data_IF_148634852420
#
_entry.id   IF_148634852420
#
_cell.length_a   1.000
_cell.length_b   1.000
_cell.length_c   1.000
_cell.angle_alpha   90.00
_cell.angle_beta   90.00
_cell.angle_gamma   90.00
#
_symmetry.space_group_name_H-M   'P 1'
#
loop_
_entity.id
_entity.type
_entity.pdbx_description
1 polymer ?
#
# COMPACT_ATOMS: atom_id res chain seq x y z
N UNK A 1 3.62 24.22 -48.01
CA UNK A 1 4.46 24.61 -49.45
C UNK A 1 5.33 25.76 -48.83
N UNK A 2 6.77 25.86 -48.65
CA UNK A 2 7.45 26.58 -48.47
C UNK A 2 9.09 25.95 -48.27
N UNK A 3 9.87 26.16 -49.13
CA UNK A 3 11.01 25.50 -49.02
C UNK A 3 12.00 26.25 -48.58
N UNK A 4 12.71 25.92 -47.43
CA UNK A 4 14.20 26.62 -46.60
C UNK A 4 14.77 26.38 -46.88
N UNK A 5 15.51 26.52 -47.84
CA UNK A 5 17.26 26.47 -48.57
C UNK A 5 18.32 26.21 -47.78
N UNK A 6 18.90 25.24 -48.27
CA UNK A 6 20.42 24.19 -47.90
C UNK A 6 21.42 25.23 -47.37
N UNK A 7 21.10 26.47 -46.97
CA UNK A 7 22.05 27.96 -46.77
C UNK A 7 22.63 27.93 -45.28
N UNK A 8 21.96 27.98 -44.37
CA UNK A 8 21.63 27.90 -43.08
C UNK A 8 22.37 26.72 -42.19
N UNK A 9 23.15 25.81 -42.92
CA UNK A 9 23.89 24.41 -42.77
C UNK A 9 24.93 24.91 -42.78
N UNK A 10 26.05 25.72 -43.73
CA UNK A 10 27.11 25.93 -43.90
C UNK A 10 27.94 26.84 -43.23
N UNK A 11 26.75 27.66 -41.83
CA UNK A 11 27.67 28.60 -41.24
C UNK A 11 28.01 28.13 -39.90
N UNK A 12 27.65 26.93 -39.44
CA UNK A 12 28.20 26.34 -38.36
C UNK A 12 29.22 25.85 -38.05
N UNK A 13 29.80 25.64 -39.05
CA UNK A 13 31.20 24.76 -39.06
C UNK A 13 32.55 25.53 -39.19
N UNK A 14 32.25 26.75 -39.53
CA UNK A 14 33.93 27.62 -39.61
C UNK A 14 34.29 28.08 -38.32
N UNK A 15 33.74 28.40 -37.34
CA UNK A 15 34.50 28.52 -36.02
C UNK A 15 35.04 28.33 -35.10
N UNK A 16 35.07 26.73 -35.47
CA UNK A 16 36.44 25.73 -34.82
C UNK A 16 37.95 25.42 -35.43
N UNK A 17 38.19 26.09 -36.09
CA UNK A 17 39.71 26.26 -36.64
C UNK A 17 40.24 27.37 -36.92
N UNK A 18 40.94 28.05 -35.67
CA UNK A 18 42.19 28.53 -35.58
C UNK A 18 42.43 29.23 -34.08
N UNK A 19 42.96 28.41 -33.11
CA UNK A 19 44.04 28.74 -31.98
C UNK A 19 44.48 28.11 -31.58
N UNK A 20 45.21 27.16 -32.32
CA UNK A 20 46.60 26.39 -31.81
C UNK A 20 47.96 27.13 -31.47
N UNK A 21 48.07 26.96 -30.27
CA UNK A 21 49.57 27.51 -29.50
C UNK A 21 49.61 28.75 -28.23
N UNK A 22 49.41 28.49 -27.47
CA UNK A 22 50.07 28.77 -25.86
C UNK A 22 50.52 28.10 -24.79
N UNK A 23 51.42 26.97 -24.55
CA UNK A 23 51.84 26.69 -23.44
C UNK A 23 51.34 26.34 -22.34
N UNK A 24 51.10 24.94 -22.11
CA UNK A 24 51.27 24.15 -20.94
C UNK A 24 51.91 25.07 -20.10
N UNK A 25 51.73 25.16 -18.76
CA UNK A 25 52.12 24.78 -17.24
C UNK A 25 51.28 25.36 -16.49
N UNK A 26 51.01 24.01 -15.89
CA UNK A 26 49.80 24.40 -14.83
C UNK A 26 49.73 22.99 -14.24
N UNK A 27 49.47 22.26 -13.18
CA UNK A 27 50.04 21.73 -11.86
C UNK A 27 48.37 21.01 -12.00
N UNK A 28 48.61 19.44 -12.26
CA UNK A 28 48.02 18.34 -12.42
C UNK A 28 47.95 18.13 -11.06
N UNK A 29 46.99 18.83 -10.01
CA UNK A 29 46.60 18.38 -8.84
C UNK A 29 45.11 17.29 -9.25
N UNK A 30 45.86 16.08 -9.19
CA UNK A 30 44.86 14.89 -8.61
C UNK A 30 44.17 15.49 -7.95
N UNK A 31 43.56 15.71 -8.29
CA UNK A 31 42.00 15.56 -6.90
C UNK A 31 41.48 14.28 -7.17
N UNK A 32 42.09 13.32 -6.73
CA UNK A 32 41.80 12.07 -6.41
C UNK A 32 40.11 12.16 -5.36
N UNK A 33 39.52 13.21 -5.51
CA UNK A 33 37.98 13.34 -4.83
C UNK A 33 37.55 11.63 -5.48
N UNK A 34 38.20 10.40 -4.68
CA UNK A 34 36.97 9.26 -4.69
C UNK A 34 35.41 9.72 -4.26
N UNK A 35 34.82 9.70 -5.16
CA UNK A 35 33.27 9.95 -4.80
C UNK A 35 33.00 9.46 -3.18
N UNK A 36 32.80 10.39 -2.48
CA UNK A 36 32.32 10.45 -1.04
C UNK A 36 30.78 9.82 -0.96
N UNK A 37 31.17 8.11 -1.05
CA UNK A 37 29.52 7.69 -1.06
C UNK A 37 28.65 8.20 0.58
N UNK A 38 28.47 8.93 0.67
CA UNK A 38 27.61 9.74 2.02
C UNK A 38 27.25 8.40 2.11
N UNK A 39 27.97 7.65 3.51
CA UNK A 39 26.76 6.91 4.13
C UNK A 39 25.26 6.60 4.09
N UNK A 40 24.24 6.32 3.46
CA UNK A 40 22.76 6.81 3.76
C UNK A 40 22.76 6.37 4.93
N UNK A 41 21.78 6.88 5.85
CA UNK A 41 20.93 7.09 6.92
C UNK A 41 19.79 6.01 6.73
N UNK A 42 19.73 4.98 7.44
CA UNK A 42 20.57 4.37 9.02
C UNK A 42 21.44 3.58 8.25
N UNK A 43 22.63 3.25 9.07
CA UNK A 43 23.43 2.22 8.07
C UNK A 43 22.99 1.27 9.36
N UNK A 44 23.06 0.11 8.45
CA UNK A 44 22.77 -1.28 8.68
C UNK A 44 23.77 -2.59 8.70
N UNK A 45 24.31 -2.35 9.51
CA UNK A 45 25.44 -3.45 10.04
C UNK A 45 25.75 -4.93 9.17
N UNK A 46 26.65 -5.15 9.60
CA UNK A 46 26.86 -6.65 8.83
C UNK A 46 26.16 -7.71 9.76
N UNK A 47 26.04 -7.63 11.11
CA UNK A 47 24.91 -8.21 11.73
C UNK A 47 23.71 -8.27 11.75
N UNK A 48 23.21 -7.31 11.12
CA UNK A 48 21.35 -6.50 10.63
C UNK A 48 21.49 -6.26 11.63
N UNK A 49 22.47 -5.40 12.68
CA UNK A 49 22.16 -4.43 13.62
C UNK A 49 22.08 -3.06 12.87
N UNK A 50 21.33 -1.93 13.35
CA UNK A 50 20.74 -0.89 12.97
C UNK A 50 21.20 0.58 13.24
N UNK A 51 22.43 1.59 12.83
CA UNK A 51 22.72 2.61 13.69
C UNK A 51 22.27 3.72 13.54
N UNK A 52 21.34 4.26 14.22
CA UNK A 52 20.63 5.62 14.09
C UNK A 52 21.70 6.92 14.43
N UNK A 53 21.89 7.82 13.48
CA UNK A 53 22.36 9.16 13.58
C UNK A 53 21.72 10.02 13.32
N UNK A 54 21.50 11.03 14.20
CA UNK A 54 20.85 12.69 14.05
C UNK A 54 21.82 13.92 14.57
N UNK A 55 22.20 14.70 14.20
CA UNK A 55 22.77 16.10 14.44
C UNK A 55 21.39 17.09 14.73
N UNK A 56 21.23 17.19 16.12
CA UNK A 56 20.20 17.65 16.76
C UNK A 56 20.85 18.81 18.07
N UNK A 57 21.87 19.98 17.87
CA UNK A 57 22.66 20.68 18.80
C UNK A 57 21.59 21.52 19.62
N UNK A 58 20.79 21.76 19.06
CA UNK A 58 19.11 22.40 20.27
C UNK A 58 18.21 21.74 20.71
N UNK A 59 18.50 20.16 20.10
CA UNK A 59 17.54 19.13 21.09
C UNK A 59 18.69 19.08 22.60
N UNK A 60 17.30 19.10 23.59
CA UNK A 60 17.76 18.44 24.54
C UNK A 60 17.66 16.83 24.90
N UNK A 61 16.78 16.10 24.05
CA UNK A 61 16.52 14.71 24.41
C UNK A 61 16.16 14.66 22.87
N UNK A 62 16.74 13.17 22.42
CA UNK A 62 15.80 12.74 20.81
C UNK A 62 15.53 11.42 21.05
N UNK A 63 14.26 11.17 20.89
CA UNK A 63 13.60 9.62 20.63
C UNK A 63 13.51 9.37 19.32
N UNK A 64 13.80 8.07 18.92
CA UNK A 64 13.96 7.56 17.70
C UNK A 64 12.58 6.61 18.13
N UNK A 65 11.97 6.89 16.39
CA UNK A 65 10.41 6.12 16.68
C UNK A 65 11.02 4.99 15.40
N UNK A 66 10.83 3.84 15.97
CA UNK A 66 11.27 2.88 14.97
C UNK A 66 9.97 1.84 15.20
N UNK A 67 9.17 1.72 13.67
CA UNK A 67 8.27 0.75 13.84
C UNK A 67 7.38 0.84 15.27
N UNK A 68 6.96 2.10 15.32
CA UNK A 68 6.01 2.10 16.46
C UNK A 68 6.71 1.99 17.75
N UNK A 69 7.54 1.63 17.91
CA UNK A 69 8.40 1.60 19.29
C UNK A 69 9.65 2.87 19.48
N UNK A 70 9.64 3.13 20.69
CA UNK A 70 10.37 4.04 20.97
C UNK A 70 11.48 3.77 21.79
N UNK A 71 12.63 4.09 20.85
CA UNK A 71 13.98 3.93 21.63
C UNK A 71 15.05 5.09 22.08
N UNK A 72 15.20 4.95 23.08
CA UNK A 72 16.25 6.12 23.54
C UNK A 72 17.64 6.57 22.55
N UNK A 73 17.68 7.96 22.15
CA UNK A 73 19.00 7.83 21.89
C UNK A 73 19.81 8.19 22.85
N UNK A 74 21.14 8.42 22.74
CA UNK A 74 22.45 8.67 23.42
C UNK A 74 22.63 9.87 22.67
N UNK A 75 23.32 10.74 24.03
CA UNK A 75 24.07 12.25 23.50
C UNK A 75 25.56 12.04 23.49
N UNK A 76 25.98 12.72 21.84
CA UNK A 76 27.44 12.47 22.20
C UNK A 76 27.79 14.09 21.46
N UNK A 77 27.96 15.35 22.00
CA UNK A 77 28.11 16.47 21.66
C UNK A 77 26.80 17.47 21.58
N UNK A 78 26.52 17.51 19.46
CA UNK A 78 25.95 17.52 18.63
C UNK A 78 24.90 16.48 18.36
N UNK A 79 25.26 15.37 18.59
CA UNK A 79 24.55 14.31 17.74
C UNK A 79 24.25 13.16 18.77
N UNK A 80 23.18 12.69 18.22
CA UNK A 80 22.51 11.54 19.24
C UNK A 80 22.48 10.79 18.32
N UNK A 81 22.60 8.89 19.00
CA UNK A 81 23.13 8.10 18.55
C UNK A 81 22.32 6.94 19.38
N UNK A 82 21.86 5.99 17.89
CA UNK A 82 21.14 4.49 18.48
C UNK A 82 21.49 3.56 17.62
N UNK A 83 21.80 2.28 18.41
CA UNK A 83 22.24 0.69 17.87
C UNK A 83 20.98 0.05 18.15
N UNK A 84 20.29 -0.58 17.26
CA UNK A 84 19.33 -1.82 17.41
C UNK A 84 19.79 -3.06 18.22
N UNK A 85 19.66 -3.86 18.74
CA UNK A 85 19.78 -5.43 18.41
C UNK A 85 19.75 -5.64 17.05
N UNK A 86 20.29 -7.01 16.75
CA UNK A 86 19.76 -7.25 15.03
C UNK A 86 18.51 -7.23 14.34
N UNK A 87 18.05 -6.88 13.75
CA UNK A 87 16.78 -7.23 12.96
C UNK A 87 15.92 -7.90 11.93
N UNK A 88 15.28 -8.90 11.97
CA UNK A 88 15.07 -9.37 10.77
C UNK A 88 14.73 -8.94 9.47
N UNK A 89 15.22 -9.17 8.38
CA UNK A 89 15.28 -9.11 7.22
C UNK A 89 13.23 -8.28 6.80
N UNK A 90 13.76 -7.07 6.59
CA UNK A 90 12.32 -6.13 6.64
C UNK A 90 12.62 -4.78 6.28
N UNK A 91 11.30 -4.49 5.13
CA UNK A 91 11.08 -2.87 5.20
C UNK A 91 10.79 -2.21 6.90
N UNK A 92 11.44 -1.36 7.22
CA UNK A 92 11.29 -0.64 8.68
C UNK A 92 11.17 0.52 8.51
N UNK A 93 9.95 1.15 9.18
CA UNK A 93 10.06 2.67 9.42
C UNK A 93 10.59 3.28 10.42
N UNK A 94 10.53 4.54 10.43
CA UNK A 94 11.52 5.22 11.48
C UNK A 94 10.58 6.81 11.31
N UNK A 95 10.86 7.35 12.38
CA UNK A 95 10.85 8.67 12.84
C UNK A 95 11.98 9.34 13.90
N UNK A 96 12.56 10.94 14.05
CA UNK A 96 12.96 11.40 15.21
C UNK A 96 11.43 12.01 15.72
N UNK A 97 11.39 12.07 17.43
CA UNK A 97 11.20 12.89 18.14
C UNK A 97 11.96 13.81 18.81
N UNK A 98 11.43 15.11 18.85
CA UNK A 98 12.73 15.79 19.54
C UNK A 98 11.91 17.86 19.51
N UNK A 99 11.67 18.05 20.54
CA UNK A 99 11.77 19.62 21.43
C UNK A 99 10.00 19.79 20.71
N UNK A 100 9.05 18.55 21.24
CA UNK A 100 7.69 17.78 20.86
C UNK A 100 7.48 18.23 19.91
N UNK A 101 8.61 18.18 18.43
CA UNK A 101 7.69 17.53 17.39
C UNK A 101 8.08 16.31 16.90
N UNK A 102 7.88 16.06 15.37
CA UNK A 102 7.77 14.96 14.69
C UNK A 102 8.53 15.06 13.67
N UNK A 103 10.13 14.62 13.29
CA UNK A 103 11.07 15.01 12.51
C UNK A 103 11.14 14.04 11.67
N UNK A 104 11.54 13.87 10.18
CA UNK A 104 12.12 13.12 9.18
C UNK A 104 13.88 12.72 9.25
N UNK A 105 14.16 12.08 9.20
CA UNK A 105 15.20 12.49 8.76
C UNK A 105 15.98 12.97 7.44
N UNK A 106 16.80 14.11 7.65
CA UNK A 106 17.46 14.78 7.00
C UNK A 106 18.19 14.33 5.67
N UNK A 107 19.11 13.01 6.44
CA UNK A 107 20.24 12.43 5.64
C UNK A 107 19.61 11.22 4.81
N UNK A 108 18.24 11.16 4.82
CA UNK A 108 17.37 9.47 4.51
C UNK A 108 16.24 10.09 3.36
N UNK A 109 16.80 9.98 2.00
CA UNK A 109 16.09 10.31 0.92
C UNK A 109 14.77 9.33 1.02
N UNK A 110 14.57 8.39 1.05
CA UNK A 110 14.07 7.52 1.60
C UNK A 110 12.43 7.60 2.12
N UNK A 111 11.58 8.24 1.94
CA UNK A 111 10.24 8.39 2.92
C UNK A 111 9.16 7.88 2.00
N UNK A 112 8.75 7.05 2.52
CA UNK A 112 6.86 6.75 2.38
C UNK A 112 5.82 7.70 3.45
N UNK A 113 4.36 6.96 2.70
CA UNK A 113 3.25 7.90 3.46
C UNK A 113 2.73 6.52 3.70
N UNK A 114 2.33 6.59 5.14
CA UNK A 114 0.93 5.95 5.84
C UNK A 114 -0.26 7.08 6.37
N UNK A 115 -1.11 6.79 5.69
CA UNK A 115 -2.24 7.41 5.81
C UNK A 115 -1.81 9.29 5.52
N UNK A 116 -1.51 9.60 6.36
CA UNK A 116 -1.62 10.87 6.88
C UNK A 116 0.14 11.30 7.16
N UNK A 117 0.59 10.38 7.46
CA UNK A 117 2.15 10.35 8.16
C UNK A 117 3.29 10.40 7.02
N UNK A 118 4.34 11.05 6.53
CA UNK A 118 5.13 10.91 6.41
C UNK A 118 6.25 9.98 7.02
N UNK A 119 6.93 9.17 6.77
CA UNK A 119 8.15 8.35 7.23
C UNK A 119 9.22 8.27 6.74
N UNK A 120 10.30 7.97 7.29
CA UNK A 120 11.23 7.13 6.69
C UNK A 120 11.67 6.21 6.66
N UNK A 121 12.43 4.90 5.65
CA UNK A 121 12.11 3.55 5.42
C UNK A 121 13.77 3.44 5.02
N UNK A 122 13.86 2.25 5.60
CA UNK A 122 15.53 1.42 5.21
C UNK A 122 14.61 0.01 4.91
N UNK A 123 15.88 -0.75 4.42
CA UNK A 123 15.61 -2.62 4.75
C UNK A 123 16.74 -2.94 4.94
N UNK A 124 16.19 -4.42 5.95
CA UNK A 124 17.21 -4.54 6.42
C UNK A 124 17.53 -6.55 5.49
N UNK A 125 18.02 -6.27 4.50
CA UNK A 125 17.93 -6.94 3.11
C UNK A 125 18.13 -8.98 3.16
N UNK A 126 18.18 -9.84 2.44
CA UNK A 126 17.20 -10.93 2.36
C UNK A 126 16.22 -11.49 2.87
N UNK A 127 15.81 -12.51 2.64
CA UNK A 127 14.57 -13.63 2.96
C UNK A 127 13.42 -13.03 2.31
N UNK A 128 12.37 -12.44 3.01
CA UNK A 128 11.06 -11.99 2.17
C UNK A 128 11.74 -10.19 2.04
N UNK A 129 12.53 -9.77 2.36
CA UNK A 129 12.72 -8.35 2.22
C UNK A 129 13.37 -8.20 1.05
N UNK A 130 13.73 -9.23 0.31
CA UNK A 130 14.51 -9.25 -0.86
C UNK A 130 13.10 -8.83 -1.94
N UNK A 131 11.53 -9.29 -2.34
CA UNK A 131 11.06 -9.28 -2.59
C UNK A 131 10.35 -7.13 -2.92
N UNK A 132 10.82 -6.44 -2.07
CA UNK A 132 10.74 -5.50 -1.62
C UNK A 132 11.95 -4.27 -1.82
N UNK A 133 12.51 -5.00 -2.34
CA UNK A 133 13.71 -4.03 -3.39
C UNK A 133 13.57 -3.74 -4.50
N UNK A 134 14.14 -2.44 -4.96
CA UNK A 134 14.28 -2.12 -6.27
C UNK A 134 15.54 -2.60 -6.79
N UNK A 135 15.27 -3.47 -7.91
CA UNK A 135 16.61 -4.21 -8.38
C UNK A 135 16.50 -4.02 -9.89
N UNK A 136 17.67 -4.05 -11.13
CA UNK A 136 17.41 -4.14 -11.79
C UNK A 136 17.49 -4.97 -12.73
N UNK A 137 15.92 -4.89 -13.16
CA UNK A 137 15.45 -6.23 -13.67
C UNK A 137 14.02 -5.11 -14.77
N UNK A 138 13.73 -6.37 -15.98
CA UNK A 138 12.18 -5.63 -15.90
C UNK A 138 11.12 -5.18 -15.19
N UNK A 139 10.50 -3.85 -15.55
CA UNK A 139 9.37 -3.56 -14.88
C UNK A 139 8.30 -3.50 -15.90
N UNK A 140 6.96 -3.38 -14.84
CA UNK A 140 6.02 -3.36 -14.83
C UNK A 140 5.86 -1.47 -14.86
N UNK A 141 3.89 -1.32 -15.62
CA UNK A 141 4.07 -0.10 -15.35
C UNK A 141 2.39 0.31 -14.61
N UNK A 142 2.58 1.63 -13.42
CA UNK A 142 1.46 1.83 -13.16
C UNK A 142 0.62 2.79 -13.76
N UNK A 143 -0.07 2.85 -14.15
CA UNK A 143 -1.07 3.85 -14.51
C UNK A 143 -1.99 4.72 -13.23
N UNK A 144 -1.84 5.83 -13.15
CA UNK A 144 -2.98 6.54 -12.70
C UNK A 144 -4.43 6.79 -13.12
N UNK A 145 -5.36 6.12 -12.96
CA UNK A 145 -6.83 5.86 -13.80
C UNK A 145 -7.44 6.62 -13.16
N UNK A 146 -8.07 7.59 -13.74
CA UNK A 146 -9.98 8.24 -13.14
C UNK A 146 -10.99 7.72 -14.45
N UNK A 147 -11.54 6.74 -13.23
CA UNK A 147 -12.59 6.05 -13.60
C UNK A 147 -13.82 7.05 -13.23
N UNK A 148 -15.02 6.74 -14.32
CA UNK A 148 -16.17 7.13 -13.77
C UNK A 148 -17.18 6.06 -12.47
N UNK A 149 -17.31 7.17 -11.89
CA UNK A 149 -17.93 6.59 -10.89
C UNK A 149 -18.93 7.74 -10.40
N UNK A 150 -20.15 6.61 -9.88
CA UNK A 150 -21.43 7.51 -9.10
C UNK A 150 -21.38 7.52 -7.45
N UNK A 151 -20.35 7.16 -6.68
CA UNK A 151 -20.14 6.92 -5.47
C UNK A 151 -19.82 8.93 -5.09
N UNK A 152 -21.13 8.67 -4.36
CA UNK A 152 -21.52 9.97 -3.45
C UNK A 152 -21.39 11.15 -4.37
N UNK A 153 -21.84 10.91 -5.40
CA UNK A 153 -22.17 12.06 -5.84
C UNK A 153 -20.81 12.65 -7.00
N UNK A 154 -19.69 12.06 -6.86
CA UNK A 154 -18.98 12.07 -7.87
C UNK A 154 -18.72 12.05 -8.78
N UNK A 155 -18.23 12.62 -10.14
CA UNK A 155 -18.43 12.24 -11.71
C UNK A 155 -17.28 11.29 -11.76
N UNK A 156 -16.05 10.91 -11.21
CA UNK A 156 -14.76 10.64 -11.46
C UNK A 156 -14.24 9.85 -9.90
N UNK A 157 -13.57 8.72 -9.97
CA UNK A 157 -12.73 8.18 -8.89
C UNK A 157 -11.49 8.00 -9.20
N UNK A 158 -10.48 7.72 -8.35
CA UNK A 158 -8.71 7.47 -9.15
C UNK A 158 -9.08 5.78 -8.26
N UNK A 159 -8.08 4.92 -9.43
CA UNK A 159 -6.79 4.01 -8.98
C UNK A 159 -6.08 4.17 -9.75
N UNK A 160 -4.78 2.94 -9.36
CA UNK A 160 -4.02 2.58 -9.77
C UNK A 160 -3.95 1.17 -10.14
N UNK A 161 -3.60 1.26 -11.84
CA UNK A 161 -3.61 0.04 -12.24
C UNK A 161 -2.03 -0.54 -12.42
N UNK A 162 -1.56 -1.68 -12.07
CA UNK A 162 -0.12 -2.09 -12.42
C UNK A 162 -0.26 -3.31 -13.47
N UNK A 163 0.21 -3.37 -14.89
CA UNK A 163 0.52 -3.93 -15.88
C UNK A 163 2.27 -4.71 -15.94
N UNK A 164 2.12 -5.67 -16.20
CA UNK A 164 3.23 -6.77 -15.96
C UNK A 164 4.18 -5.82 -16.98
N UNK A 165 6.28 -6.22 -16.81
CA UNK A 165 6.70 -6.52 -17.68
C UNK A 165 6.20 -7.20 -19.08
N UNK A 166 6.56 -6.17 -20.07
CA UNK A 166 6.29 -6.71 -21.17
C UNK A 166 4.88 -6.47 -22.17
N UNK A 167 3.85 -6.11 -21.12
CA UNK A 167 2.49 -5.70 -21.28
C UNK A 167 2.25 -4.61 -22.80
N UNK A 168 2.95 -3.95 -22.92
CA UNK A 168 3.06 -2.57 -24.02
C UNK A 168 3.39 -3.20 -25.45
N UNK A 169 4.56 -4.25 -25.43
CA UNK A 169 4.73 -4.89 -26.52
C UNK A 169 4.38 -6.28 -26.57
N UNK A 170 3.65 -6.62 -25.91
CA UNK A 170 3.00 -7.83 -26.41
C UNK A 170 1.43 -7.69 -26.49
N UNK A 171 0.64 -7.19 -27.49
CA UNK A 171 -0.55 -6.66 -27.44
C UNK A 171 -1.82 -7.94 -27.85
N UNK A 172 -0.87 -9.62 -27.76
CA UNK A 172 -2.00 -10.16 -27.88
C UNK A 172 -2.38 -11.11 -26.96
N UNK A 173 -1.41 -10.79 -26.29
CA UNK A 173 -1.69 -11.76 -24.71
C UNK A 173 -2.71 -11.17 -23.31
N UNK A 174 -3.65 -11.70 -23.10
CA UNK A 174 -4.16 -11.23 -21.85
C UNK A 174 -4.09 -11.77 -20.61
N UNK A 175 -4.53 -10.91 -19.69
CA UNK A 175 -3.79 -11.45 -18.36
C UNK A 175 -4.45 -11.63 -16.75
N UNK A 176 -4.41 -12.82 -16.07
CA UNK A 176 -5.33 -12.19 -15.01
C UNK A 176 -5.44 -11.42 -14.49
N UNK A 177 -6.14 -11.08 -13.30
CA UNK A 177 -6.14 -9.96 -12.25
C UNK A 177 -6.51 -9.96 -11.17
N UNK A 178 -6.15 -9.19 -10.39
CA UNK A 178 -5.54 -9.28 -8.47
C UNK A 178 -6.07 -7.93 -8.34
N UNK A 179 -7.56 -7.80 -7.96
CA UNK A 179 -8.06 -6.59 -7.27
C UNK A 179 -7.40 -6.41 -5.45
N UNK A 180 -6.75 -5.31 -5.39
CA UNK A 180 -6.13 -5.31 -4.35
C UNK A 180 -6.31 -4.05 -3.35
N UNK A 181 -6.80 -4.13 -2.14
CA UNK A 181 -7.59 -3.23 -1.61
C UNK A 181 -7.07 -2.96 -0.21
N UNK A 182 -7.14 -1.49 -0.05
CA UNK A 182 -5.88 -0.77 1.25
C UNK A 182 -6.56 -1.12 2.07
N UNK A 183 -6.36 -0.74 3.57
CA UNK A 183 -6.92 -0.67 4.48
C UNK A 183 -7.65 0.80 5.02
N UNK A 184 -8.71 1.04 6.27
CA UNK A 184 -8.81 2.30 6.58
C UNK A 184 -7.88 3.57 6.70
N UNK A 185 -8.32 4.67 6.51
CA UNK A 185 -7.52 5.56 6.26
C UNK A 185 -6.37 5.94 5.01
N UNK A 186 -5.92 4.74 4.60
CA UNK A 186 -5.43 4.31 3.20
C UNK A 186 -5.78 5.35 1.71
N UNK A 187 -5.81 5.32 0.84
CA UNK A 187 -6.28 5.51 -0.41
C UNK A 187 -5.32 4.28 -1.63
N UNK A 188 -5.61 5.07 -2.93
CA UNK A 188 -4.75 4.03 -4.26
C UNK A 188 -3.24 4.27 -4.31
N UNK A 189 -2.77 4.54 -3.42
CA UNK A 189 -1.29 4.88 -3.24
C UNK A 189 -0.87 3.75 -2.12
N UNK A 190 -1.23 3.69 -1.02
CA UNK A 190 -0.89 2.99 0.09
C UNK A 190 -0.35 1.15 -0.54
N UNK A 191 -0.81 0.61 -1.26
CA UNK A 191 -0.28 -0.69 -1.22
C UNK A 191 1.08 -0.47 -2.44
N UNK A 192 1.22 0.96 -3.29
CA UNK A 192 2.20 1.10 -4.08
C UNK A 192 3.25 1.44 -3.43
N UNK A 193 2.90 2.45 -2.75
CA UNK A 193 4.44 3.28 -1.49
C UNK A 193 4.33 2.60 -0.86
N UNK A 194 3.92 2.08 -0.03
CA UNK A 194 4.03 1.30 1.25
C UNK A 194 3.87 0.08 1.57
N UNK A 195 3.08 -0.44 0.80
CA UNK A 195 2.97 -1.81 0.59
C UNK A 195 3.70 -2.24 -0.18
N UNK A 196 4.90 -1.61 -1.00
CA UNK A 196 6.11 -2.21 -2.57
C UNK A 196 5.48 -2.94 -2.83
N UNK A 197 4.08 -3.06 -3.30
CA UNK A 197 3.78 -3.84 -4.42
C UNK A 197 4.29 -4.10 -5.84
N UNK A 198 4.11 -2.92 -6.32
CA UNK A 198 5.07 -2.89 -7.54
C UNK A 198 6.11 -3.75 -7.37
N UNK A 199 7.13 -3.55 -6.73
CA UNK A 199 8.76 -4.38 -6.81
C UNK A 199 7.95 -5.70 -6.37
N UNK A 200 7.48 -6.01 -5.58
CA UNK A 200 6.85 -7.19 -5.27
C UNK A 200 6.39 -7.98 -6.33
N UNK A 201 5.57 -7.65 -7.17
CA UNK A 201 4.87 -8.17 -8.38
C UNK A 201 6.38 -7.81 -9.35
N UNK A 202 7.08 -7.60 -10.08
CA UNK A 202 8.22 -7.27 -10.96
C UNK A 202 8.98 -8.31 -9.91
N UNK A 203 9.87 -8.13 -9.01
CA UNK A 203 10.75 -9.54 -8.83
C UNK A 203 10.25 -10.98 -8.48
N UNK A 204 8.69 -11.08 -8.39
CA UNK A 204 8.11 -12.60 -8.09
C UNK A 204 8.23 -13.02 -9.70
N UNK A 205 7.76 -12.14 -10.07
CA UNK A 205 7.46 -12.50 -12.21
C UNK A 205 8.80 -12.72 -12.67
N UNK A 206 9.90 -11.61 -12.26
CA UNK A 206 11.68 -11.94 -12.81
C UNK A 206 11.96 -13.42 -12.08
N UNK A 207 11.48 -13.99 -10.79
CA UNK A 207 12.02 -15.35 -10.80
C UNK A 207 11.33 -16.39 -10.61
N UNK A 208 10.07 -15.98 -11.95
CA UNK A 208 9.15 -17.22 -12.51
C UNK A 208 8.33 -17.66 -11.14
N UNK A 209 8.37 -16.86 -10.09
CA UNK A 209 7.15 -17.07 -8.69
C UNK A 209 6.30 -17.38 -8.99
N UNK A 210 5.64 -16.51 -9.96
CA UNK A 210 4.29 -16.33 -10.25
C UNK A 210 4.05 -16.19 -12.04
N UNK A 211 3.26 -15.84 -12.27
CA UNK A 211 2.65 -15.60 -13.52
C UNK A 211 2.67 -14.00 -13.62
N UNK A 212 2.80 -13.49 -14.93
CA UNK A 212 2.62 -12.13 -14.97
C UNK A 212 1.17 -11.34 -14.98
N UNK A 213 0.75 -10.70 -14.28
CA UNK A 213 -0.77 -10.06 -14.09
C UNK A 213 -0.63 -8.74 -13.85
N UNK A 214 -2.31 -8.32 -14.11
CA UNK A 214 -2.77 -7.13 -13.85
C UNK A 214 -3.22 -6.95 -12.39
N UNK A 215 -2.46 -5.53 -12.11
CA UNK A 215 -3.58 -5.67 -10.60
C UNK A 215 -3.72 -4.38 -10.22
N UNK A 216 -4.85 -4.07 -9.88
CA UNK A 216 -6.36 -2.87 -9.77
C UNK A 216 -5.99 -2.59 -8.31
N UNK A 217 -5.66 -1.11 -7.95
CA UNK A 217 -5.96 -0.64 -6.44
C UNK A 217 -6.36 0.70 -6.69
N UNK A 218 -7.77 0.30 -6.28
CA UNK A 218 -8.91 1.16 -6.12
C UNK A 218 -8.76 1.71 -4.24
N UNK A 219 -9.32 3.00 -4.85
CA UNK A 219 -9.45 3.91 -3.54
C UNK A 219 -10.84 3.25 -2.84
N UNK A 220 -10.49 2.69 -1.95
CA UNK A 220 -11.85 1.78 -1.29
C UNK A 220 -12.19 3.07 0.14
N UNK A 221 -11.94 4.42 0.15
CA UNK A 221 -12.54 5.51 0.91
C UNK A 221 -13.40 6.38 0.17
N UNK A 222 -14.56 5.91 0.23
CA UNK A 222 -15.35 6.67 -0.27
C UNK A 222 -15.57 8.24 -0.35
N UNK A 223 -15.30 8.50 0.62
CA UNK A 223 -15.42 9.92 0.68
C UNK A 223 -14.45 10.95 -0.14
N UNK A 224 -13.20 10.21 -0.76
CA UNK A 224 -12.45 10.58 -1.33
C UNK A 224 -12.43 10.30 -2.89
N UNK A 225 -12.14 10.67 -3.78
CA UNK A 225 -12.13 10.95 -5.43
C UNK A 225 -10.49 10.51 -5.62
N UNK A 226 -9.57 11.06 -4.90
CA UNK A 226 -8.43 10.43 -5.01
C UNK A 226 -7.66 10.78 -3.80
N UNK A 227 -5.81 10.02 -3.46
CA UNK A 227 -5.34 10.28 -2.45
C UNK A 227 -4.95 11.48 -2.26
N UNK A 228 -5.23 12.66 -0.93
CA UNK A 228 -4.53 13.96 -0.61
C UNK A 228 -3.53 14.57 -1.24
N UNK A 229 -4.03 15.43 -1.65
CA UNK A 229 -2.65 16.33 -2.54
C UNK A 229 -3.02 16.47 -4.16
N UNK A 230 -3.67 14.63 -4.65
CA UNK A 230 -4.44 15.12 -5.61
C UNK A 230 -5.61 15.23 -5.90
N UNK A 231 -6.50 15.30 -5.02
CA UNK A 231 -8.19 15.28 -5.66
C UNK A 231 -8.07 16.78 -5.51
N UNK A 232 -9.50 16.83 -6.89
CA UNK A 232 -9.44 18.33 -7.46
C UNK A 232 -10.34 19.11 -5.91
N UNK A 233 -10.76 18.04 -4.90
CA UNK A 233 -11.13 18.37 -3.67
C UNK A 233 -10.40 18.59 -2.77
N UNK A 234 -9.32 19.20 -2.96
CA UNK A 234 -8.08 19.38 -1.45
C UNK A 234 -8.90 19.55 0.04
N UNK A 235 -10.02 20.20 -0.07
CA UNK A 235 -10.67 20.74 1.44
C UNK A 235 -11.07 19.51 2.10
N UNK A 236 -11.52 18.21 1.44
CA UNK A 236 -11.74 17.07 1.91
C UNK A 236 -11.11 16.04 2.13
N UNK A 237 -10.61 16.01 3.73
CA UNK A 237 -10.03 15.12 4.61
C UNK A 237 -10.59 13.84 4.84
N UNK A 238 -10.38 13.00 4.68
CA UNK A 238 -11.51 11.46 4.90
C UNK A 238 -11.57 12.20 6.46
N UNK A 239 -13.27 12.33 6.81
CA UNK A 239 -13.96 11.59 7.92
C UNK A 239 -14.10 10.70 8.54
N UNK A 240 -13.42 9.96 8.81
CA UNK A 240 -12.67 8.20 9.23
C UNK A 240 -14.28 7.96 10.29
N UNK A 241 -14.95 9.44 10.59
CA UNK A 241 -15.96 8.52 11.60
C UNK A 241 -17.23 8.26 11.28
N UNK A 242 -18.03 8.41 9.94
CA UNK A 242 -18.99 7.75 9.24
C UNK A 242 -18.72 6.76 8.88
N UNK A 243 -18.24 5.62 9.24
CA UNK A 243 -18.59 4.31 8.73
C UNK A 243 -19.56 4.19 8.10
N UNK A 244 -21.04 4.42 9.09
CA UNK A 244 -22.03 3.54 8.23
C UNK A 244 -22.63 4.65 7.13
N UNK A 245 -22.01 5.53 6.30
CA UNK A 245 -22.25 6.29 5.32
C UNK A 245 -21.96 6.00 4.04
N UNK A 246 -20.79 4.42 4.25
CA UNK A 246 -20.15 4.02 2.93
C UNK A 246 -19.77 2.50 3.31
N UNK A 247 -20.68 2.14 4.04
CA UNK A 247 -20.97 0.83 4.17
C UNK A 247 -22.26 0.05 2.96
N UNK A 248 -21.75 -0.57 2.25
CA UNK A 248 -22.75 -1.48 1.28
C UNK A 248 -22.48 -0.71 0.02
N UNK A 249 -22.07 0.53 -0.26
CA UNK A 249 -22.20 1.43 -1.37
C UNK A 249 -20.83 1.17 -2.32
N UNK A 250 -19.91 1.14 -1.59
CA UNK A 250 -18.47 0.55 -2.16
C UNK A 250 -18.34 -1.14 -2.97
N UNK A 251 -19.18 -1.93 -2.23
CA UNK A 251 -18.90 -3.03 -2.62
C UNK A 251 -19.75 -3.19 -3.54
N UNK A 252 -21.25 -2.67 -3.52
CA UNK A 252 -21.85 -2.74 -4.76
C UNK A 252 -21.72 -1.96 -6.18
N UNK A 253 -20.92 -1.35 -5.76
CA UNK A 253 -20.62 -0.75 -7.21
C UNK A 253 -18.67 -0.82 -7.44
N UNK A 254 -18.19 -1.96 -7.07
CA UNK A 254 -16.91 -2.12 -7.00
C UNK A 254 -16.84 -2.73 -8.51
N UNK A 255 -17.65 -3.97 -8.57
CA UNK A 255 -18.51 -4.75 -10.05
C UNK A 255 -18.70 -3.79 -10.94
N UNK A 256 -19.70 -3.07 -10.49
CA UNK A 256 -20.26 -1.96 -11.54
C UNK A 256 -19.43 -1.04 -12.34
N UNK A 257 -18.34 -0.54 -11.67
CA UNK A 257 -17.65 -0.02 -11.92
C UNK A 257 -16.26 0.21 -12.10
N UNK A 258 -15.80 -0.53 -11.30
CA UNK A 258 -14.24 -0.59 -11.12
C UNK A 258 -13.99 -2.23 -12.11
N UNK A 259 -14.83 -3.19 -11.74
CA UNK A 259 -14.32 -4.24 -12.38
C UNK A 259 -14.59 -4.41 -13.58
N UNK A 260 -16.08 -3.46 -14.15
CA UNK A 260 -15.78 -2.87 -15.65
C UNK A 260 -15.54 -2.47 -16.39
N UNK A 261 -15.30 -1.06 -15.45
CA UNK A 261 -13.72 -0.52 -16.34
C UNK A 261 -12.54 -1.30 -16.77
N UNK A 262 -12.00 -2.36 -15.53
CA UNK A 262 -10.79 -2.90 -16.00
C UNK A 262 -10.78 -3.71 -17.10
N UNK A 263 -12.10 -4.12 -17.16
CA UNK A 263 -12.36 -5.58 -18.84
C UNK A 263 -12.52 -4.80 -19.76
N UNK A 264 -12.69 -3.38 -19.73
CA UNK A 264 -13.09 -2.67 -20.96
C UNK A 264 -11.77 -2.26 -21.44
N UNK A 265 -10.84 -1.49 -20.49
CA UNK A 265 -9.84 -0.77 -20.70
C UNK A 265 -8.24 -1.44 -20.92
N UNK A 266 -8.58 -2.57 -20.01
CA UNK A 266 -7.02 -3.56 -19.91
C UNK A 266 -6.81 -4.94 -20.53
N UNK A 267 -6.31 -5.54 -21.13
CA UNK A 267 -6.34 -6.92 -21.77
C UNK A 267 -6.11 -7.90 -20.48
N UNK A 268 -7.27 -8.17 -19.88
CA UNK A 268 -7.62 -9.13 -18.82
C UNK A 268 -8.72 -10.55 -18.94
N UNK A 269 -8.47 -11.29 -18.77
CA UNK A 269 -9.15 -12.75 -19.03
C UNK A 269 -10.24 -12.38 -18.40
N UNK A 270 -11.00 -12.32 -18.50
CA UNK A 270 -12.70 -11.80 -17.73
C UNK A 270 -13.30 -13.11 -17.54
N UNK A 271 -13.09 -14.16 -17.02
CA UNK A 271 -13.74 -14.81 -16.28
C UNK A 271 -13.18 -15.43 -14.71
N UNK A 272 -14.12 -16.31 -14.19
CA UNK A 272 -13.76 -16.89 -12.71
C UNK A 272 -12.26 -16.84 -12.16
N UNK A 273 -12.02 -17.90 -13.34
CA UNK A 273 -10.40 -18.31 -13.02
C UNK A 273 -9.22 -17.65 -12.64
N UNK A 274 -9.76 -16.27 -13.28
CA UNK A 274 -8.34 -15.56 -13.89
C UNK A 274 -8.95 -14.09 -13.05
N UNK A 275 -9.68 -14.58 -11.78
CA UNK A 275 -10.17 -13.32 -11.05
C UNK A 275 -9.25 -13.23 -9.62
N UNK A 276 -8.65 -12.25 -9.17
CA UNK A 276 -8.57 -12.27 -7.33
C UNK A 276 -9.02 -11.34 -7.18
N UNK A 277 -9.18 -11.26 -6.00
CA UNK A 277 -9.39 -10.00 -5.09
C UNK A 277 -8.83 -10.58 -3.68
N UNK A 278 -8.30 -9.57 -2.74
CA UNK A 278 -7.70 -9.81 -1.75
C UNK A 278 -7.83 -8.71 -1.05
N UNK A 279 -7.17 -7.95 0.53
CA UNK A 279 -7.59 -6.73 1.27
C UNK A 279 -7.04 -7.11 2.35
N UNK A 280 -6.45 -5.92 2.63
CA UNK A 280 -5.40 -6.13 4.25
C UNK A 280 -7.11 -4.86 5.57
N UNK A 281 -7.03 -5.54 6.13
CA UNK A 281 -8.14 -4.73 7.34
C UNK A 281 -9.57 -4.46 6.76
N UNK A 282 -10.26 -3.34 6.34
CA UNK A 282 -10.83 -2.49 5.67
C UNK A 282 -11.36 -3.04 4.39
N UNK A 283 -10.01 -3.24 3.71
CA UNK A 283 -9.72 -3.95 2.88
C UNK A 283 -10.48 -5.27 2.72
N UNK A 284 -9.65 -6.03 3.75
CA UNK A 284 -10.52 -7.27 3.81
C UNK A 284 -11.72 -7.08 3.81
N UNK A 285 -12.03 -6.51 4.66
CA UNK A 285 -13.79 -6.57 4.94
C UNK A 285 -14.65 -6.15 3.90
N UNK A 286 -14.14 -5.41 3.04
CA UNK A 286 -14.70 -5.17 1.30
C UNK A 286 -14.59 -6.70 0.50
N UNK A 287 -13.18 -6.82 0.69
CA UNK A 287 -13.14 -8.17 -0.55
C UNK A 287 -13.87 -9.25 0.37
N UNK A 288 -14.18 -9.89 1.45
CA UNK A 288 -15.12 -10.59 2.02
C UNK A 288 -16.58 -10.45 1.77
N UNK A 289 -17.07 -9.11 1.82
CA UNK A 289 -18.24 -8.79 1.23
C UNK A 289 -18.73 -8.73 -0.34
N UNK A 290 -17.69 -8.27 -1.10
CA UNK A 290 -17.85 -8.00 -2.83
C UNK A 290 -17.72 -10.16 -2.95
N UNK A 291 -16.55 -10.62 -2.88
CA UNK A 291 -17.09 -11.83 -2.78
C UNK A 291 -17.98 -12.64 -2.86
N UNK A 292 -18.63 -12.18 -1.22
CA UNK A 292 -19.61 -13.20 -1.04
C UNK A 292 -21.49 -13.06 -1.13
N UNK A 293 -21.10 -11.74 -2.15
CA UNK A 293 -22.43 -11.05 -2.70
C UNK A 293 -22.17 -11.72 -4.36
N UNK A 294 -20.96 -12.15 -5.06
CA UNK A 294 -20.93 -12.17 -6.19
C UNK A 294 -19.92 -13.75 -6.04
N UNK A 295 -20.66 -14.89 -5.93
CA UNK A 295 -19.70 -16.03 -5.49
C UNK A 295 -18.98 -16.76 -6.92
N UNK A 296 -19.56 -15.99 -7.88
CA UNK A 296 -19.22 -16.29 -9.46
C UNK A 296 -18.39 -15.84 -10.06
N UNK A 297 -17.74 -14.56 -9.03
CA UNK A 297 -17.07 -13.61 -9.42
C UNK A 297 -15.41 -13.80 -9.68
N UNK A 298 -14.83 -14.47 -8.37
CA UNK A 298 -13.75 -14.96 -8.22
C UNK A 298 -13.11 -15.89 -7.48
N UNK A 299 -11.87 -16.49 -8.23
CA UNK A 299 -11.17 -18.15 -7.81
C UNK A 299 -10.41 -18.13 -6.65
N UNK A 300 -9.73 -16.77 -6.55
CA UNK A 300 -9.06 -16.71 -5.30
C UNK A 300 -9.54 -15.19 -4.33
N UNK A 301 -9.44 -15.74 -3.34
CA UNK A 301 -9.80 -14.50 -2.23
C UNK A 301 -8.90 -14.24 -0.80
N UNK A 302 -8.14 -13.46 -0.55
CA UNK A 302 -7.67 -12.69 0.45
C UNK A 302 -8.04 -11.71 1.19
N UNK A 303 -7.84 -12.15 2.47
CA UNK A 303 -8.47 -12.06 3.77
C UNK A 303 -7.05 -11.45 4.90
N UNK A 304 -6.55 -10.32 4.59
CA UNK A 304 -5.33 -10.16 5.19
C UNK A 304 -5.67 -9.22 6.56
N UNK A 305 -5.54 -9.74 7.41
CA UNK A 305 -6.12 -9.17 8.64
C UNK A 305 -7.29 -8.53 9.07
N UNK A 306 -8.47 -9.24 8.23
CA UNK A 306 -9.85 -9.07 7.98
C UNK A 306 -10.75 -8.27 8.83
N UNK A 307 -11.33 -7.60 8.93
CA UNK A 307 -12.60 -7.19 9.57
C UNK A 307 -13.63 -8.30 9.17
N UNK A 308 -13.73 -9.15 9.70
CA UNK A 308 -14.91 -10.45 9.38
C UNK A 308 -16.15 -10.20 10.01
N UNK A 309 -16.36 -9.09 10.57
CA UNK A 309 -17.70 -9.50 11.44
C UNK A 309 -18.79 -8.04 11.52
N UNK A 310 -19.53 -8.34 11.25
CA UNK A 310 -20.57 -6.94 10.76
C UNK A 310 -20.55 -6.09 12.08
N UNK A 311 -20.02 -4.79 11.56
CA UNK A 311 -20.32 -3.65 12.80
C UNK A 311 -21.60 -2.93 12.77
N UNK A 312 -22.73 -3.39 12.24
CA UNK A 312 -23.89 -2.81 12.47
C UNK A 312 -24.64 -3.61 13.69
N UNK A 313 -24.11 -4.75 14.06
CA UNK A 313 -24.53 -4.90 15.26
C UNK A 313 -24.56 -4.48 16.27
N UNK A 314 -25.66 -3.56 17.10
CA UNK A 314 -25.37 -2.73 17.94
C UNK A 314 -24.74 -2.87 19.62
N UNK A 315 -24.75 -4.23 19.34
CA UNK A 315 -23.99 -5.34 20.55
C UNK A 315 -22.33 -5.05 21.13
N UNK A 316 -22.07 -5.12 19.33
CA UNK A 316 -20.42 -4.76 19.53
C UNK A 316 -20.17 -3.11 19.12
N UNK A 317 -20.87 -2.27 18.90
CA UNK A 317 -20.75 -1.15 19.34
C UNK A 317 -20.78 -0.58 20.79
N UNK A 318 -21.33 -1.07 21.71
CA UNK A 318 -21.02 -0.53 22.92
C UNK A 318 -20.15 -1.49 23.44
N UNK A 319 -19.49 -2.84 23.22
CA UNK A 319 -18.39 -3.20 23.61
C UNK A 319 -16.99 -2.69 23.47
N UNK A 320 -17.26 -2.00 21.81
CA UNK A 320 -16.37 -1.39 21.49
C UNK A 320 -15.79 -0.35 22.23
N UNK A 321 -16.41 0.52 23.35
CA UNK A 321 -15.48 1.47 24.05
C UNK A 321 -15.05 0.43 25.16
N UNK A 322 -15.11 -0.38 25.16
CA UNK A 322 -13.93 -0.85 26.49
C UNK A 322 -12.81 -1.81 25.61
N UNK A 323 -12.29 -1.75 24.01
CA UNK A 323 -11.64 -2.03 22.98
C UNK A 323 -10.73 -0.90 22.96
N UNK A 324 -10.89 0.21 23.76
CA UNK A 324 -10.34 2.21 23.14
C UNK A 324 -9.17 2.00 24.10
N UNK A 325 -8.19 1.31 24.56
CA UNK A 325 -6.98 1.39 25.04
C UNK A 325 -6.21 1.03 23.71
N UNK A 326 -6.10 0.12 23.16
CA UNK A 326 -5.29 -0.05 22.21
C UNK A 326 -5.50 0.83 20.80
N UNK A 327 -6.59 1.24 20.48
CA UNK A 327 -7.13 2.05 19.59
C UNK A 327 -6.68 3.25 20.03
N UNK A 328 -6.13 3.97 20.98
CA UNK A 328 -5.63 5.02 21.30
C UNK A 328 -4.27 5.38 20.13
N UNK A 329 -3.80 4.44 19.84
CA UNK A 329 -2.97 4.45 18.35
C UNK A 329 -3.85 5.13 17.52
N UNK A 330 -4.87 4.81 17.28
CA UNK A 330 -5.71 4.86 15.40
C UNK A 330 -5.93 6.42 16.35
N UNK A 331 -6.47 6.73 17.19
CA UNK A 331 -7.46 7.58 17.92
C UNK A 331 -6.70 8.99 17.20
N UNK A 332 -5.32 9.11 17.54
CA UNK A 332 -3.88 9.76 17.29
C UNK A 332 -3.72 10.64 15.90
N UNK A 333 -4.28 9.68 14.99
CA UNK A 333 -3.93 9.37 13.35
C UNK A 333 -5.74 10.02 13.29
N UNK A 334 -6.53 9.28 13.82
CA UNK A 334 -8.08 9.66 13.47
C UNK A 334 -8.46 11.11 14.20
N UNK A 335 -7.63 11.81 15.40
CA UNK A 335 -7.83 13.00 15.92
C UNK A 335 -7.53 14.08 15.43
N UNK A 336 -6.26 14.13 14.36
CA UNK A 336 -6.03 14.82 14.05
C UNK A 336 -7.01 15.05 12.68
N UNK A 337 -8.04 14.06 12.23
CA UNK A 337 -9.34 14.39 11.23
C UNK A 337 -10.38 14.46 11.86
N UNK A 338 -11.09 15.39 13.29
CA UNK A 338 -12.00 15.82 13.95
C UNK A 338 -12.39 16.76 13.80
N UNK A 339 -12.15 17.90 12.40
CA UNK A 339 -12.90 18.79 12.34
C UNK A 339 -13.77 19.00 10.30
N UNK A 340 -14.92 18.55 10.95
CA UNK A 340 -15.80 19.17 9.67
C UNK A 340 -17.20 17.52 9.67
N UNK A 341 -18.19 18.64 9.55
CA UNK A 341 -19.50 17.75 9.19
C UNK A 341 -19.78 17.01 8.53
N UNK A 342 -20.27 15.60 9.52
CA UNK A 342 -20.21 14.21 8.50
C UNK A 342 -21.62 14.59 8.06
N UNK A 343 -22.24 13.70 6.53
CA UNK A 343 -23.52 14.22 6.08
C UNK A 343 -24.68 13.10 7.01
N UNK A 344 -25.58 13.32 6.71
CA UNK A 344 -26.67 12.67 7.54
C UNK A 344 -26.76 11.19 6.76
N UNK A 345 -26.72 9.99 7.42
CA UNK A 345 -26.75 8.62 6.77
C UNK A 345 -28.25 8.38 7.03
N UNK A 346 -28.69 8.42 5.49
CA UNK A 346 -30.29 8.63 4.96
C UNK A 346 -30.66 7.16 5.40
N UNK A 347 -32.33 6.58 5.52
CA UNK A 347 -32.57 5.24 5.39
C UNK A 347 -32.22 4.48 4.35
N UNK A 348 -31.95 5.31 3.13
CA UNK A 348 -31.09 4.20 1.80
C UNK A 348 -30.06 3.36 2.01
N UNK A 349 -29.40 4.63 2.50
CA UNK A 349 -28.02 3.94 3.21
C UNK A 349 -27.94 2.79 4.13
N UNK A 350 -28.57 3.15 5.29
CA UNK A 350 -29.11 2.07 6.48
C UNK A 350 -29.73 0.37 5.34
N UNK A 351 -30.31 0.81 4.69
CA UNK A 351 -31.18 -0.48 3.77
C UNK A 351 -29.86 -1.42 2.66
N UNK A 352 -29.12 -0.38 2.24
CA UNK A 352 -28.34 -0.90 1.48
C UNK A 352 -26.96 -2.06 2.09
N UNK A 353 -26.67 -1.17 3.23
CA UNK A 353 -25.69 -1.48 4.38
C UNK A 353 -26.39 -2.75 4.86
N UNK A 354 -27.50 -3.01 5.36
CA UNK A 354 -28.45 -4.33 5.38
C UNK A 354 -28.46 -5.15 4.65
N UNK A 355 -28.72 -5.03 3.07
CA UNK A 355 -28.92 -6.05 2.28
C UNK A 355 -26.95 -6.81 2.00
N UNK A 356 -25.92 -6.08 1.69
CA UNK A 356 -24.44 -6.39 1.54
C UNK A 356 -24.13 -7.50 3.09
N UNK A 357 -24.28 -6.98 4.18
CA UNK A 357 -23.73 -7.45 5.01
C UNK A 357 -24.35 -8.27 5.84
N UNK A 358 -25.98 -8.72 5.93
CA UNK A 358 -26.91 -9.29 6.25
C UNK A 358 -26.52 -11.37 6.10
N UNK A 359 -27.17 -12.15 6.01
CA UNK A 359 -28.01 -13.53 5.61
C UNK A 359 -25.92 -13.94 5.26
N UNK A 360 -24.71 -13.55 6.00
CA UNK A 360 -23.80 -14.18 6.06
C UNK A 360 -23.92 -15.87 6.09
N UNK A 361 -24.40 -16.68 6.90
CA UNK A 361 -24.26 -17.91 6.49
C UNK A 361 -25.02 -18.07 5.28
N UNK A 362 -26.33 -17.86 4.84
CA UNK A 362 -26.49 -18.16 3.43
C UNK A 362 -25.65 -18.00 2.24
N UNK A 363 -25.06 -16.77 2.31
CA UNK A 363 -23.83 -16.20 1.31
C UNK A 363 -22.79 -17.04 1.28
N UNK A 364 -22.31 -17.68 2.63
CA UNK A 364 -21.08 -18.76 2.45
C UNK A 364 -21.50 -20.16 1.57
N UNK A 365 -22.76 -20.60 2.06
CA UNK A 365 -23.33 -21.51 1.68
C UNK A 365 -23.37 -21.19 -0.34
N UNK A 366 -23.79 -20.14 -0.82
CA UNK A 366 -23.44 -19.74 -2.43
C UNK A 366 -22.36 -19.85 -2.48
N UNK A 367 -21.41 -18.80 -1.66
CA UNK A 367 -19.75 -19.10 -2.30
C UNK A 367 -18.98 -20.61 -1.84
N UNK A 368 -19.31 -21.05 -1.29
CA UNK A 368 -18.67 -22.40 -1.50
C UNK A 368 -19.67 -23.73 -2.07
N UNK A 369 -20.78 -23.18 -2.60
CA UNK A 369 -21.22 -23.97 -3.53
C UNK A 369 -20.37 -24.13 -4.76
N UNK A 370 -20.13 -22.78 -4.71
CA UNK A 370 -19.04 -21.73 -6.08
C UNK A 370 -18.08 -22.04 -5.91
N UNK A 371 -17.18 -22.81 -4.57
CA UNK A 371 -15.93 -22.44 -3.94
C UNK A 371 -14.81 -22.37 -5.08
N UNK A 372 -14.09 -21.05 -4.27
CA UNK A 372 -12.85 -20.21 -4.75
C UNK A 372 -11.77 -21.35 -4.97
N UNK A 373 -11.03 -21.48 -6.07
CA UNK A 373 -9.60 -22.50 -5.45
C UNK A 373 -8.75 -21.90 -4.24
N UNK A 374 -9.26 -20.86 -4.11
CA UNK A 374 -8.06 -20.37 -2.99
C UNK A 374 -8.86 -19.41 -2.43
N UNK A 375 -9.17 -20.04 -0.75
CA UNK A 375 -10.14 -18.62 -0.29
C UNK A 375 -8.76 -18.68 0.92
N UNK A 376 -8.01 -17.45 1.50
CA UNK A 376 -6.62 -17.05 1.97
C UNK A 376 -7.38 -16.30 3.41
N UNK A 377 -6.86 -16.65 4.14
CA UNK A 377 -7.25 -16.03 5.72
C UNK A 377 -5.92 -15.89 6.21
N UNK A 378 -5.24 -14.15 6.67
CA UNK A 378 -3.51 -14.63 7.37
C UNK A 378 -3.87 -13.51 8.68
N UNK A 379 -3.63 -13.33 9.49
CA UNK A 379 -3.53 -12.92 10.88
C UNK A 379 -2.28 -12.72 11.27
N UNK A 380 -2.09 -11.65 12.09
CA UNK A 380 -0.69 -11.70 13.10
C UNK A 380 -1.06 -12.20 14.42
N UNK A 381 -0.12 -12.64 15.22
CA UNK A 381 -0.76 -13.38 16.66
C UNK A 381 -0.92 -11.88 17.82
N UNK A 382 -0.50 -11.04 17.54
CA UNK A 382 -0.95 -9.60 18.18
C UNK A 382 -1.70 -8.97 17.85
N UNK A 383 -2.54 -9.06 16.31
CA UNK A 383 -3.17 -8.39 15.83
C UNK A 383 -4.71 -8.27 16.23
N UNK A 384 -5.18 -6.78 16.36
CA UNK A 384 -6.00 -6.30 17.41
C UNK A 384 -7.15 -7.15 16.78
N UNK A 385 -7.53 -7.49 15.15
CA UNK A 385 -8.68 -8.31 14.96
C UNK A 385 -8.42 -10.05 14.56
N UNK A 386 -7.50 -10.49 15.77
CA UNK A 386 -6.88 -12.04 15.62
C UNK A 386 -8.88 -12.32 15.92
N UNK A 387 -9.04 -11.89 17.13
CA UNK A 387 -10.20 -12.69 17.82
C UNK A 387 -11.73 -12.82 16.84
N UNK A 388 -11.60 -11.37 16.00
CA UNK A 388 -12.44 -11.16 15.20
C UNK A 388 -12.11 -12.87 13.71
N UNK A 389 -11.13 -12.52 13.65
CA UNK A 389 -10.66 -13.63 12.27
C UNK A 389 -10.70 -15.00 12.85
N UNK A 390 -10.58 -15.45 14.07
CA UNK A 390 -10.80 -16.82 14.91
C UNK A 390 -12.28 -16.89 15.27
N UNK A 391 -13.15 -16.03 15.10
CA UNK A 391 -15.00 -16.52 15.49
C UNK A 391 -15.20 -16.28 13.60
N UNK A 392 -14.48 -15.77 12.52
CA UNK A 392 -15.22 -16.32 11.53
C UNK A 392 -14.59 -17.58 10.97
N UNK A 393 -13.17 -17.96 11.03
CA UNK A 393 -13.12 -19.08 11.06
C UNK A 393 -13.99 -20.60 11.77
N UNK A 394 -14.34 -19.97 13.05
CA UNK A 394 -15.48 -20.95 13.64
C UNK A 394 -16.35 -21.67 12.96
N UNK A 395 -16.79 -20.21 12.04
CA UNK A 395 -18.27 -20.26 11.63
C UNK A 395 -17.70 -21.36 9.84
N UNK A 396 -16.82 -20.96 9.55
CA UNK A 396 -16.12 -21.80 8.65
C UNK A 396 -16.02 -23.51 8.57
N UNK A 397 -15.38 -23.37 9.38
CA UNK A 397 -15.33 -24.45 10.47
C UNK A 397 -16.30 -25.49 10.77
N UNK A 398 -17.46 -24.94 11.09
CA UNK A 398 -18.67 -25.54 11.70
C UNK A 398 -19.46 -25.94 10.72
N UNK A 399 -19.19 -25.59 8.95
CA UNK A 399 -19.89 -26.36 8.08
C UNK A 399 -18.93 -26.96 7.36
N UNK A 400 -17.52 -27.40 7.20
CA UNK A 400 -16.59 -27.89 6.73
C UNK A 400 -16.11 -27.31 5.23
N UNK A 401 -16.09 -25.59 5.34
CA UNK A 401 -15.69 -24.87 4.52
C UNK A 401 -14.19 -24.94 4.07
N UNK A 402 -14.15 -25.05 2.71
CA UNK A 402 -12.07 -24.94 3.08
C UNK A 402 -11.46 -23.68 2.84
N UNK A 403 -10.44 -23.81 3.42
CA UNK A 403 -9.67 -22.39 3.27
C UNK A 403 -8.05 -22.92 4.48
N UNK A 404 -7.39 -21.31 3.78
CA UNK A 404 -6.04 -22.09 3.95
C UNK A 404 -5.81 -20.70 5.05
N UNK A 405 -5.48 -21.08 6.27
CA UNK A 405 -4.90 -19.79 6.89
C UNK A 405 -3.69 -20.11 7.37
N UNK A 406 -2.96 -18.86 7.44
CA UNK A 406 -1.69 -18.29 8.42
C UNK A 406 -1.90 -17.32 9.10
N UNK A 407 -0.95 -17.43 9.91
CA UNK A 407 -0.81 -16.67 11.17
C UNK A 407 0.84 -16.53 11.50
N UNK A 408 1.08 -15.66 11.60
CA UNK A 408 2.40 -14.82 11.62
C UNK A 408 3.00 -14.24 13.28
N UNK A 409 3.72 -13.96 13.33
CA UNK A 409 4.24 -13.08 14.36
C UNK A 409 3.86 -11.80 14.21
N UNK A 410 3.63 -10.69 15.27
CA UNK A 410 3.77 -9.38 15.32
C UNK A 410 2.13 -8.92 15.25
N UNK A 411 2.01 -7.71 14.57
CA UNK A 411 0.54 -7.14 14.80
C UNK A 411 -0.11 -6.68 13.67
N UNK A 412 -0.98 -5.93 13.91
CA UNK A 412 -1.80 -5.13 12.51
C UNK A 412 -0.81 -4.09 11.95
N UNK A 413 -0.22 -4.36 11.12
CA UNK A 413 0.82 -4.03 10.43
C UNK A 413 1.27 -4.20 8.95
N UNK A 414 2.18 -2.96 8.26
CA UNK A 414 2.48 -3.77 6.81
C UNK A 414 3.54 -4.70 6.42
N UNK A 415 4.25 -4.63 7.65
CA UNK A 415 5.51 -6.16 8.10
C UNK A 415 5.01 -7.26 7.55
N UNK A 416 3.39 -7.52 8.07
CA UNK A 416 2.70 -8.60 8.05
C UNK A 416 2.15 -8.57 6.74
N UNK A 417 1.35 -7.29 6.21
CA UNK A 417 0.68 -7.73 4.69
C UNK A 417 1.75 -7.54 3.84
N UNK A 418 2.75 -7.05 3.61
CA UNK A 418 3.68 -7.74 2.96
C UNK A 418 4.01 -9.03 2.43
N UNK A 419 4.09 -9.76 3.64
CA UNK A 419 3.96 -11.28 3.54
C UNK A 419 2.97 -11.94 3.11
N UNK A 420 1.86 -11.62 3.51
CA UNK A 420 0.58 -12.51 3.19
C UNK A 420 0.33 -11.88 1.89
N UNK A 421 0.67 -10.73 1.12
CA UNK A 421 0.57 -10.54 -0.30
C UNK A 421 1.48 -11.91 -0.95
N UNK A 422 2.55 -11.76 -0.82
CA UNK A 422 3.59 -12.73 -1.13
C UNK A 422 3.42 -14.24 -1.06
N UNK A 423 2.92 -14.26 0.45
CA UNK A 423 2.35 -15.99 0.00
C UNK A 423 0.98 -16.26 -0.48
N UNK A 424 0.18 -15.13 -0.43
CA UNK A 424 -0.91 -15.23 -1.28
C UNK A 424 -1.20 -15.22 -2.87
N UNK A 425 0.07 -14.98 -3.42
CA UNK A 425 0.39 -14.97 -5.02
C UNK A 425 1.01 -16.10 -5.17
N UNK A 426 1.74 -16.94 -3.87
CA UNK A 426 2.31 -17.84 -4.08
C UNK A 426 1.40 -19.12 -4.68
N UNK A 427 0.44 -18.79 -4.14
CA UNK A 427 -0.73 -19.92 -3.50
C UNK A 427 -1.86 -19.37 -4.75
N UNK A 428 -2.11 -18.42 -5.89
CA UNK A 428 -2.63 -18.13 -6.55
C UNK A 428 -2.20 -18.61 -8.05
#
# INVERSE_FOLDING_TARGET
>A
MMILTRQAWKAFHSVWASSSKLLAIGCWLLATGSPTVRAQQPVVNADHSVTFTLKAPDAKKVVLVLSEKKCKMERHGDTFTHTTEPLPSEMYTYYYKYNGKKELDPENSRVTRDVALKLNYFFVEGDVADYYLDRDIPHGHIDKVWYPSTLNGMSQRRMFVYTPPGYIADEASSYPVLYLLHGSGGDETSWVDYGRACQIFDNMIHQHAIQPLIVVMPNGNIELDAAPGESPYMDKQPTGNNISSWLGKYEKLFVQEIVKYTETHYRVKADKQHRAIAGLSMGGLHTLFIALNNPDMFDCVGLFSAQTTNMLNKSNIVKTERFNHNMQRFRNVVALMRDKVARPVTLSDKMEAIDIYNHLEEKLACQFACAPRLYYMAVGRDDFLKKMNSQYRAILDSHGYPYTYVETDGDHSWENWRKYLVDFLKRM
#
